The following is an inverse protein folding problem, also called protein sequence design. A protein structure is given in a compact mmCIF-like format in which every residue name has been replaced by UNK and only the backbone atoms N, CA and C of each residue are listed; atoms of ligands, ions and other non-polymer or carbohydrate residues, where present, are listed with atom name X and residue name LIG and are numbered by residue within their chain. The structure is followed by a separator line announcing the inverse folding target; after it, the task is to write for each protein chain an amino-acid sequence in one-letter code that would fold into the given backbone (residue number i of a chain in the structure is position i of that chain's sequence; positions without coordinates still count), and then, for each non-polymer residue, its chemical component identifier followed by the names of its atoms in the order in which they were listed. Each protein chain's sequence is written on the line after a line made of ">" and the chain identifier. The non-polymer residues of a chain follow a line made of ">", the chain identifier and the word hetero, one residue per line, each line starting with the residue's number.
data_IF_622448843966
#
_entry.id   IF_622448843966
#
_cell.length_a   1.000
_cell.length_b   1.000
_cell.length_c   1.000
_cell.angle_alpha   90.00
_cell.angle_beta   90.00
_cell.angle_gamma   90.00
#
_symmetry.space_group_name_H-M   'P 1'
#
loop_
_entity.id
_entity.type
_entity.pdbx_description
1 polymer ?
#
# COMPACT_ATOMS: atom_id res chain seq x y z
N UNK A 1 2.99 -14.79 -19.66
CA UNK A 1 3.46 -14.16 -18.34
C UNK A 1 2.81 -14.43 -17.04
N UNK A 2 1.62 -13.22 -17.07
CA UNK A 2 0.40 -12.83 -15.92
C UNK A 2 -0.87 -13.35 -16.18
N UNK A 3 -1.00 -14.32 -17.66
CA UNK A 3 -1.91 -14.71 -17.83
C UNK A 3 -1.95 -16.20 -17.94
N UNK A 4 -0.89 -16.83 -18.30
CA UNK A 4 -0.34 -17.90 -17.70
C UNK A 4 -0.43 -18.32 -16.57
N UNK A 5 0.54 -17.24 -15.59
CA UNK A 5 0.67 -17.51 -14.05
C UNK A 5 -0.67 -17.78 -13.37
N UNK A 6 -1.73 -16.92 -13.34
CA UNK A 6 -3.13 -16.77 -13.39
C UNK A 6 -3.87 -18.02 -13.94
N UNK A 7 -3.85 -18.32 -15.04
CA UNK A 7 -4.71 -20.02 -15.11
C UNK A 7 -3.79 -21.18 -14.25
N UNK A 8 -3.35 -21.25 -14.26
CA UNK A 8 -2.08 -22.17 -13.39
C UNK A 8 -2.60 -22.12 -11.96
N UNK A 9 -2.50 -20.81 -11.29
CA UNK A 9 -3.14 -20.92 -10.08
C UNK A 9 -4.49 -20.79 -9.72
N UNK A 10 -5.55 -20.49 -10.90
CA UNK A 10 -6.99 -20.73 -11.02
C UNK A 10 -7.37 -22.46 -10.88
N UNK A 11 -6.22 -23.13 -11.85
CA UNK A 11 -6.47 -24.68 -12.50
C UNK A 11 -5.73 -25.32 -10.84
N UNK A 12 -4.89 -24.54 -10.15
CA UNK A 12 -4.49 -25.23 -8.78
C UNK A 12 -5.15 -25.14 -7.73
N UNK A 13 -5.68 -23.71 -7.59
CA UNK A 13 -6.18 -23.04 -6.53
C UNK A 13 -5.45 -22.64 -5.33
N UNK A 14 -4.60 -21.98 -6.25
CA UNK A 14 -3.35 -21.40 -5.67
C UNK A 14 -3.38 -20.21 -5.36
N UNK A 15 -3.16 -19.07 -4.43
CA UNK A 15 -3.33 -17.62 -4.11
C UNK A 15 -2.88 -17.42 -3.93
N UNK A 16 -1.70 -17.39 -3.85
CA UNK A 16 0.12 -17.09 -3.76
C UNK A 16 0.95 -17.91 -4.72
N UNK A 17 1.72 -16.82 -5.54
CA UNK A 17 2.84 -17.95 -5.94
C UNK A 17 4.58 -16.93 -5.97
N UNK A 18 5.17 -17.79 -5.62
CA UNK A 18 6.32 -17.15 -5.83
C UNK A 18 7.15 -17.24 -7.02
N UNK A 19 7.61 -15.99 -7.67
CA UNK A 19 8.55 -15.90 -8.54
C UNK A 19 9.59 -15.81 -8.32
N UNK A 20 10.41 -16.29 -8.95
CA UNK A 20 11.96 -16.40 -9.49
C UNK A 20 12.38 -16.32 -10.84
N UNK A 21 13.83 -15.54 -10.99
CA UNK A 21 13.73 -15.11 -12.17
C UNK A 21 15.25 -16.49 -12.45
N UNK A 22 15.82 -16.01 -13.70
CA UNK A 22 16.50 -17.12 -14.75
C UNK A 22 17.72 -17.54 -13.97
N UNK A 23 17.90 -16.67 -13.10
CA UNK A 23 19.17 -17.36 -12.28
C UNK A 23 18.91 -17.52 -10.73
N UNK A 24 17.77 -17.62 -10.97
CA UNK A 24 17.31 -18.70 -9.26
C UNK A 24 16.87 -17.31 -7.99
N UNK A 25 17.15 -16.23 -8.44
CA UNK A 25 16.89 -15.57 -7.55
C UNK A 25 15.62 -14.81 -7.54
N UNK A 26 15.02 -14.78 -5.85
CA UNK A 26 13.46 -13.99 -5.73
C UNK A 26 13.12 -13.55 -6.48
N UNK A 27 12.38 -12.48 -7.29
CA UNK A 27 11.76 -11.55 -7.79
C UNK A 27 10.44 -10.86 -7.36
N UNK A 28 9.96 -11.94 -6.75
CA UNK A 28 8.75 -11.65 -5.41
C UNK A 28 7.62 -12.57 -5.39
N UNK A 29 7.01 -12.08 -4.24
CA UNK A 29 5.91 -12.58 -4.23
C UNK A 29 4.25 -11.97 -5.28
N UNK A 30 3.66 -13.11 -5.70
CA UNK A 30 2.96 -12.53 -6.41
C UNK A 30 1.42 -13.34 -6.10
N UNK A 31 0.19 -12.60 -5.95
CA UNK A 31 -1.03 -12.97 -5.40
C UNK A 31 -2.22 -13.41 -6.76
N UNK A 32 -2.74 -14.20 -7.02
CA UNK A 32 -3.45 -13.99 -7.70
C UNK A 32 -4.52 -12.98 -7.69
N UNK A 33 -5.07 -11.67 -7.00
CA UNK A 33 -5.99 -10.70 -7.09
C UNK A 33 -5.04 -9.77 -7.74
N UNK A 34 -3.90 -9.19 -7.59
CA UNK A 34 -2.30 -8.36 -8.44
C UNK A 34 -2.64 -9.04 -9.91
N UNK A 35 -2.99 -10.11 -10.04
CA UNK A 35 -2.56 -10.82 -11.72
C UNK A 35 -3.86 -10.30 -12.45
N UNK A 36 -5.12 -10.27 -11.55
CA UNK A 36 -6.48 -9.82 -11.86
C UNK A 36 -6.60 -8.87 -11.90
N UNK A 37 -6.20 -8.24 -11.18
CA UNK A 37 -6.03 -6.64 -11.46
C UNK A 37 -5.00 -6.25 -12.33
N UNK A 38 -4.15 -6.50 -13.08
CA UNK A 38 -3.70 -5.74 -13.51
C UNK A 38 -4.07 -6.31 -15.33
N UNK A 39 -5.08 -7.81 -15.49
CA UNK A 39 -5.35 -7.82 -16.46
C UNK A 39 -7.20 -7.55 -16.59
N UNK A 40 -7.65 -6.47 -15.40
CA UNK A 40 -8.93 -7.03 -15.63
C UNK A 40 -9.14 -4.88 -16.05
N UNK A 41 -7.84 -4.32 -14.94
CA UNK A 41 -8.16 -2.99 -14.65
C UNK A 41 -9.08 -3.00 -14.23
N UNK A 42 -9.62 -1.65 -12.89
CA UNK A 42 -10.63 -0.91 -12.65
C UNK A 42 -11.67 -0.90 -13.43
N UNK A 43 -12.48 -2.36 -13.88
CA UNK A 43 -13.87 -1.48 -14.81
C UNK A 43 -14.83 -1.13 -13.74
N UNK A 44 -14.84 0.09 -13.65
CA UNK A 44 -15.67 1.21 -13.50
C UNK A 44 -16.96 1.02 -13.91
N UNK A 45 -17.93 0.51 -12.94
CA UNK A 45 -19.46 0.14 -13.78
C UNK A 45 -19.81 1.69 -13.44
N UNK A 46 -20.32 2.42 -14.86
CA UNK A 46 -21.13 3.81 -14.61
C UNK A 46 -22.32 4.11 -14.30
N UNK A 47 -23.00 3.31 -13.16
CA UNK A 47 -23.66 2.84 -12.39
C UNK A 47 -23.78 1.76 -11.02
N UNK A 48 -23.56 2.50 -10.20
CA UNK A 48 -23.75 1.71 -8.95
C UNK A 48 -23.10 2.24 -7.88
N UNK A 49 -24.27 3.68 -7.63
CA UNK A 49 -24.44 4.77 -6.78
C UNK A 49 -25.37 3.50 -5.49
N UNK A 50 -25.09 2.62 -5.01
CA UNK A 50 -26.29 1.87 -4.20
C UNK A 50 -25.11 1.38 -3.24
N UNK A 51 -24.62 1.85 -2.59
CA UNK A 51 -24.21 1.55 -0.82
C UNK A 51 -23.18 0.42 -0.80
N UNK A 52 -21.73 0.47 -1.40
CA UNK A 52 -20.35 0.07 -1.07
C UNK A 52 -20.04 1.09 -0.13
N UNK A 53 -19.72 0.48 1.25
CA UNK A 53 -19.14 0.99 2.32
C UNK A 53 -18.04 1.51 2.16
N UNK A 54 -18.01 2.57 2.40
CA UNK A 54 -16.96 3.87 2.34
C UNK A 54 -15.76 3.44 3.01
N UNK A 55 -15.66 2.69 3.95
CA UNK A 55 -14.76 1.92 4.82
C UNK A 55 -14.91 0.90 4.20
N UNK A 56 -13.71 -0.32 4.42
CA UNK A 56 -13.44 -1.51 3.72
C UNK A 56 -12.40 -1.88 4.81
N UNK A 57 -13.00 -3.11 5.65
CA UNK A 57 -11.57 -3.91 6.44
C UNK A 57 -11.10 -4.99 5.32
N UNK A 58 -9.73 -4.73 5.06
CA UNK A 58 -9.03 -5.52 4.35
C UNK A 58 -8.12 -6.07 4.93
N UNK A 59 -8.11 -6.44 6.37
CA UNK A 59 -7.56 -7.33 6.99
C UNK A 59 -6.59 -7.21 8.09
N UNK A 60 -6.00 -7.68 8.92
CA UNK A 60 -4.86 -7.28 9.88
C UNK A 60 -4.55 -5.60 10.55
N UNK A 61 -5.42 -5.24 10.46
CA UNK A 61 -5.98 -3.42 11.18
C UNK A 61 -5.64 -2.99 9.85
N UNK A 62 -5.92 -2.78 8.72
CA UNK A 62 -5.76 -2.26 7.85
C UNK A 62 -7.18 -2.28 7.21
N UNK A 63 -7.50 -0.86 6.68
CA UNK A 63 -8.82 -0.60 5.99
C UNK A 63 -8.50 0.06 4.64
N UNK A 64 -9.67 -0.02 3.87
CA UNK A 64 -9.74 0.71 2.62
C UNK A 64 -10.59 1.76 2.83
N UNK A 65 -10.22 2.73 2.52
CA UNK A 65 -11.17 3.87 2.41
C UNK A 65 -11.26 4.68 1.36
N UNK A 66 -12.69 4.95 0.83
CA UNK A 66 -13.36 6.42 0.07
C UNK A 66 -12.92 7.57 0.75
N UNK A 67 -12.26 8.38 -0.36
CA UNK A 67 -11.48 9.91 0.73
C UNK A 67 -12.38 10.38 1.26
N UNK A 68 -13.52 10.33 0.49
CA UNK A 68 -14.89 11.26 0.91
C UNK A 68 -15.53 10.86 2.47
N UNK A 69 -15.32 9.96 2.59
CA UNK A 69 -15.62 8.99 3.58
C UNK A 69 -15.26 9.84 4.82
N UNK A 70 -15.98 10.39 6.11
CA UNK A 70 -16.66 11.09 6.86
C UNK A 70 -15.86 10.56 8.24
N UNK A 71 -14.98 11.51 8.65
CA UNK A 71 -13.62 11.58 9.73
C UNK A 71 -14.10 10.56 10.77
N UNK A 72 -15.72 11.11 11.40
CA UNK A 72 -16.03 10.56 12.74
C UNK A 72 -16.76 8.49 12.14
N UNK A 73 -17.11 8.22 10.91
CA UNK A 73 -17.02 6.77 10.86
C UNK A 73 -15.94 6.08 10.62
N UNK A 74 -14.49 7.09 10.02
CA UNK A 74 -12.88 6.36 10.22
C UNK A 74 -12.97 6.05 11.44
N UNK A 75 -12.98 6.93 12.15
CA UNK A 75 -12.56 6.81 13.51
C UNK A 75 -13.39 6.00 13.97
N UNK A 76 -15.09 5.63 14.31
CA UNK A 76 -15.65 4.80 14.13
C UNK A 76 -14.83 3.38 14.07
N UNK A 77 -14.40 3.09 12.75
CA UNK A 77 -14.06 1.76 12.14
C UNK A 77 -12.76 1.55 12.52
N UNK A 78 -12.16 2.31 12.82
CA UNK A 78 -10.40 2.03 13.11
C UNK A 78 -10.13 2.05 14.53
N UNK A 79 -11.05 2.66 15.15
CA UNK A 79 -10.61 3.23 16.93
C UNK A 79 -10.59 4.51 16.97
N UNK A 80 -10.36 4.62 18.21
CA UNK A 80 -10.62 6.30 18.57
C UNK A 80 -9.04 6.75 18.67
N UNK A 81 -8.21 5.56 18.70
CA UNK A 81 -6.82 6.12 18.49
C UNK A 81 -5.98 6.91 17.31
N UNK A 82 -7.02 7.70 16.28
CA UNK A 82 -6.62 8.20 14.92
C UNK A 82 -6.24 9.84 15.59
N UNK A 83 -7.24 10.21 16.67
CA UNK A 83 -7.19 11.10 17.37
C UNK A 83 -6.98 12.78 16.66
N UNK A 84 -7.25 13.45 15.80
CA UNK A 84 -6.56 13.77 14.44
C UNK A 84 -6.92 15.50 15.56
N UNK A 85 -6.86 15.56 16.14
CA UNK A 85 -6.34 16.73 17.42
C UNK A 85 -6.92 17.92 16.26
N UNK A 86 -6.10 19.20 16.52
CA UNK A 86 -5.85 20.69 15.61
C UNK A 86 -6.23 20.06 14.74
N UNK A 87 -5.49 19.39 14.05
CA UNK A 87 -5.63 19.12 12.42
C UNK A 87 -7.27 18.95 11.99
N UNK A 88 -7.93 17.87 12.84
CA UNK A 88 -9.11 17.19 12.43
C UNK A 88 -10.55 18.34 12.58
N UNK A 89 -10.05 19.37 13.66
CA UNK A 89 -11.68 20.02 13.50
C UNK A 89 -12.31 20.97 12.99
N UNK A 90 -11.68 21.20 11.68
CA UNK A 90 -11.91 22.19 10.80
C UNK A 90 -12.34 21.17 9.54
N UNK A 91 -12.39 19.66 9.61
CA UNK A 91 -12.21 18.51 8.76
C UNK A 91 -13.11 17.32 8.49
N UNK A 92 -13.99 17.44 7.78
CA UNK A 92 -15.10 16.61 7.64
C UNK A 92 -15.18 14.94 7.13
N UNK A 93 -13.82 15.03 6.32
CA UNK A 93 -13.43 13.97 5.36
C UNK A 93 -11.90 13.37 5.67
N UNK A 94 -11.83 12.13 5.52
CA UNK A 94 -10.00 11.86 5.61
C UNK A 94 -9.74 12.07 5.02
N UNK A 95 -9.85 12.76 3.21
CA UNK A 95 -9.13 12.90 2.35
C UNK A 95 -9.19 14.42 2.82
N UNK A 96 -9.81 15.02 2.81
CA UNK A 96 -9.63 16.48 4.20
C UNK A 96 -8.68 16.33 4.93
N UNK A 97 -8.73 15.52 6.22
CA UNK A 97 -7.71 15.60 6.85
C UNK A 97 -6.11 15.22 6.21
N UNK A 98 -6.22 14.14 5.34
CA UNK A 98 -4.68 14.22 4.37
C UNK A 98 -3.91 15.55 3.74
N UNK A 99 -5.41 16.12 3.39
CA UNK A 99 -5.05 17.66 2.66
C UNK A 99 -4.20 18.80 3.40
N UNK A 100 -4.96 18.66 4.95
CA UNK A 100 -4.70 19.26 6.16
C UNK A 100 -3.42 18.94 6.26
N UNK A 101 -2.73 18.25 6.80
CA UNK A 101 -1.87 17.38 7.11
C UNK A 101 -0.43 17.59 5.96
N UNK A 102 -0.55 18.05 5.06
CA UNK A 102 0.14 17.81 3.88
C UNK A 102 0.34 19.52 3.05
N UNK A 103 -0.69 20.60 2.99
CA UNK A 103 -1.04 21.57 2.46
C UNK A 103 -1.26 21.15 0.83
N UNK A 104 -1.03 19.95 0.55
CA UNK A 104 -1.42 19.85 -0.96
C UNK A 104 -2.21 18.32 -1.02
N UNK A 105 -2.31 17.70 -2.59
CA UNK A 105 -3.02 16.91 -2.35
C UNK A 105 -2.03 15.73 -3.09
N UNK A 106 -1.79 14.48 -2.33
CA UNK A 106 -0.50 13.69 -2.78
C UNK A 106 -0.71 13.04 -3.88
N UNK A 107 0.58 11.79 -4.48
CA UNK A 107 0.29 11.29 -6.08
C UNK A 107 0.11 9.62 -4.98
N UNK A 108 -0.69 9.17 -5.73
CA UNK A 108 -0.60 7.46 -5.49
C UNK A 108 1.16 6.83 -5.24
N UNK A 109 0.62 5.67 -4.14
CA UNK A 109 1.60 5.29 -3.69
C UNK A 109 2.96 6.06 -2.39
N UNK A 110 2.14 7.51 -2.09
CA UNK A 110 2.40 8.15 -0.69
C UNK A 110 2.19 7.55 0.01
N UNK A 111 2.98 7.81 1.26
CA UNK A 111 3.29 7.59 2.37
C UNK A 111 2.76 8.45 3.49
N UNK A 112 1.60 8.92 4.20
CA UNK A 112 1.33 10.36 4.78
C UNK A 112 1.22 9.15 6.19
N UNK A 113 2.03 10.52 7.20
CA UNK A 113 1.67 9.79 8.30
C UNK A 113 0.92 10.59 9.15
N UNK A 114 -0.12 10.02 9.96
CA UNK A 114 -1.58 10.28 10.65
C UNK A 114 -0.82 10.37 12.17
N UNK A 115 -2.04 10.51 12.94
CA UNK A 115 -1.74 10.73 14.30
C UNK A 115 -2.09 9.12 14.83
N UNK A 116 -1.65 8.93 15.93
CA UNK A 116 -2.02 7.94 16.58
C UNK A 116 -1.15 6.55 15.80
N UNK A 117 -0.26 6.83 15.75
CA UNK A 117 0.72 6.37 15.20
C UNK A 117 -0.25 5.33 13.69
N UNK A 118 -0.63 5.84 12.65
CA UNK A 118 -1.17 5.30 11.92
C UNK A 118 -0.42 6.14 10.64
N UNK A 119 -0.74 5.74 9.35
CA UNK A 119 -0.01 5.39 8.35
C UNK A 119 -1.44 5.73 7.05
N UNK A 120 -1.26 6.47 6.01
CA UNK A 120 -2.32 6.76 5.18
C UNK A 120 -1.63 6.45 3.80
N UNK A 121 -1.62 5.57 3.24
CA UNK A 121 -1.02 4.83 1.67
C UNK A 121 -2.34 5.67 0.67
N UNK A 122 -1.83 5.92 -0.65
CA UNK A 122 -2.64 6.89 -1.51
C UNK A 122 -2.79 5.94 -2.59
N UNK A 123 -3.39 5.11 -2.50
CA UNK A 123 -4.53 3.85 -3.63
C UNK A 123 -4.38 5.05 -4.63
N UNK A 124 -5.22 5.97 -4.70
CA UNK A 124 -5.52 6.59 -6.28
C UNK A 124 -5.86 8.11 -5.30
N UNK A 125 -5.69 8.95 -6.38
CA UNK A 125 -5.62 10.71 -6.42
C UNK A 125 -5.57 10.75 -7.87
N UNK A 126 -6.43 12.15 -8.29
CA UNK A 126 -5.72 12.90 -8.98
C UNK A 126 -5.75 14.59 -9.02
N UNK A 127 -5.44 15.42 -9.73
CA UNK A 127 -4.83 16.53 -9.20
C UNK A 127 -5.31 18.06 -8.68
N UNK A 128 -7.10 17.05 -8.25
CA UNK A 128 -7.89 17.76 -7.64
C UNK A 128 -8.20 17.48 -6.04
N UNK A 129 -8.25 16.15 -5.97
CA UNK A 129 -8.43 15.47 -4.82
C UNK A 129 -8.03 13.82 -4.80
N UNK A 130 -8.02 13.34 -3.44
CA UNK A 130 -7.39 12.01 -3.25
C UNK A 130 -8.52 11.47 -3.55
N UNK A 131 -8.76 9.92 -3.62
CA UNK A 131 -10.03 9.61 -4.51
C UNK A 131 -10.33 8.20 -3.35
N UNK A 132 -9.21 7.31 -3.24
CA UNK A 132 -9.17 6.32 -1.98
C UNK A 132 -7.67 6.12 -1.48
N UNK A 133 -7.36 5.54 -0.33
CA UNK A 133 -6.44 5.08 0.29
C UNK A 133 -6.45 4.17 1.30
N UNK A 134 -5.41 3.79 1.99
CA UNK A 134 -5.59 2.79 3.33
C UNK A 134 -4.84 2.85 3.85
N UNK A 135 -5.38 2.94 5.20
CA UNK A 135 -5.54 2.95 6.01
C UNK A 135 -4.93 1.92 7.60
N UNK A 136 -3.76 1.87 8.35
CA UNK A 136 -2.82 0.70 8.81
C UNK A 136 -2.00 1.48 9.70
N UNK A 137 -2.16 0.99 10.77
CA UNK A 137 -1.09 1.20 11.94
C UNK A 137 -0.02 0.64 11.70
N UNK A 138 1.31 2.22 11.79
CA UNK A 138 2.62 1.37 11.66
C UNK A 138 2.99 0.68 12.68
N UNK A 139 3.69 -0.59 12.05
CA UNK A 139 3.89 -1.16 13.00
C UNK A 139 4.91 -1.02 14.03
N UNK A 140 5.61 -0.47 14.89
CA UNK A 140 6.39 -0.24 15.76
C UNK A 140 7.63 -1.30 16.07
N UNK A 141 8.33 -1.50 14.91
CA UNK A 141 9.11 -2.58 15.23
C UNK A 141 9.52 -3.37 13.96
N UNK A 142 10.11 -3.17 12.82
CA UNK A 142 11.19 -3.89 12.42
C UNK A 142 12.43 -2.59 11.73
N UNK A 143 13.51 -2.22 12.99
CA UNK A 143 14.43 -1.47 12.07
C UNK A 143 15.42 -2.32 10.79
N UNK A 144 15.21 -1.34 9.89
CA UNK A 144 15.24 -1.73 8.46
C UNK A 144 16.83 -2.31 9.00
N UNK A 145 17.19 -3.26 8.09
CA UNK A 145 18.31 -3.83 8.57
C UNK A 145 19.44 -2.79 7.80
N UNK A 146 19.76 -2.44 8.73
CA UNK A 146 21.29 -1.66 7.50
C UNK A 146 21.89 -1.81 6.63
N UNK A 147 22.70 -1.34 5.26
CA UNK A 147 22.55 -1.58 4.10
C UNK A 147 24.14 -1.95 4.27
N UNK A 148 24.29 -3.99 4.80
CA UNK A 148 25.65 -4.38 4.71
C UNK A 148 26.64 -3.52 3.69
N UNK A 149 27.50 -3.06 4.12
CA UNK A 149 28.53 -2.34 3.14
C UNK A 149 29.35 -3.38 3.00
N UNK A 150 29.43 -4.14 1.99
CA UNK A 150 30.63 -5.11 1.51
C UNK A 150 32.08 -4.50 1.75
N UNK A 151 32.75 -5.75 2.47
CA UNK A 151 33.48 -5.16 2.46
C UNK A 151 34.26 -5.18 0.96
N UNK A 152 35.42 -4.33 0.88
CA UNK A 152 36.13 -4.11 -0.24
C UNK A 152 37.17 -5.47 -0.14
N UNK A 153 36.80 -6.04 -1.31
CA UNK A 153 37.59 -7.47 -1.72
C UNK A 153 38.87 -6.09 -2.53
N UNK A 154 40.16 -6.60 -1.51
CA UNK A 154 41.49 -6.50 -2.14
C UNK A 154 41.66 -7.76 -3.34
N UNK A 155 41.55 -7.02 -4.38
CA UNK A 155 42.57 -8.04 -5.38
C UNK A 155 44.13 -8.60 -5.63
N UNK A 156 44.31 -9.78 -5.51
CA UNK A 156 45.31 -10.10 -5.12
C UNK A 156 45.72 -10.14 -6.83
N UNK A 157 46.74 -9.83 -7.01
CA UNK A 157 48.01 -10.06 -8.57
C UNK A 157 48.82 -10.18 -7.82
N UNK A 158 48.98 -11.63 -8.53
CA UNK A 158 50.23 -12.12 -8.89
C UNK A 158 51.43 -11.46 -9.29
N UNK A 159 52.59 -11.77 -8.66
CA UNK A 159 53.82 -11.57 -9.57
C UNK A 159 55.11 -12.88 -9.09
N UNK A 160 55.13 -13.59 -9.69
CA UNK A 160 56.70 -13.93 -10.50
C UNK A 160 57.78 -14.57 -9.15
N UNK A 161 58.37 -15.54 -9.31
CA UNK A 161 59.70 -15.93 -9.05
C UNK A 161 60.21 -16.83 -7.95
N UNK A 162 60.84 -17.98 -8.65
CA UNK A 162 61.85 -18.66 -9.06
C UNK A 162 61.95 -20.20 -9.30
#
# INVERSE_FOLDING_TARGET
>A
LASDLMAKMQAQRIQMALVIDEYGGTDGLASLEDIVEMVVGDIEDEHDDEAQAMIVPDGDGVFLADARADLEDVEAAIGADLAPGEEGEDVDTIGGLVFSLLGRIPVRGELVSAPGGFEFEILDADPRRIKRLRIYRRRTGVARPEPRRRPRLDTPEEEAGD
#
